data_IF_754047504343
#
_entry.id   IF_754047504343
#
_cell.length_a   1.000
_cell.length_b   1.000
_cell.length_c   1.000
_cell.angle_alpha   90.00
_cell.angle_beta   90.00
_cell.angle_gamma   90.00
#
_symmetry.space_group_name_H-M   'P 1'
#
loop_
_entity.id
_entity.type
_entity.pdbx_description
1 polymer ?
#
# COMPACT_ATOMS: atom_id res chain seq x y z
N UNK A 1 -13.94 17.15 -5.56
CA UNK A 1 -13.05 17.52 -4.50
C UNK A 1 -13.13 15.98 -4.03
N UNK A 2 -12.01 15.65 -3.55
CA UNK A 2 -11.38 14.00 -3.17
C UNK A 2 -11.26 14.30 -1.52
N UNK A 3 -12.07 13.78 -0.69
CA UNK A 3 -11.82 14.21 0.65
C UNK A 3 -10.56 14.24 1.22
N UNK A 4 -9.80 15.20 1.70
CA UNK A 4 -8.77 15.22 2.29
C UNK A 4 -8.44 14.00 3.15
N UNK A 5 -7.42 12.96 2.88
CA UNK A 5 -6.89 11.59 3.80
C UNK A 5 -6.04 12.29 4.79
N UNK A 6 -7.12 12.38 5.97
CA UNK A 6 -6.17 12.18 7.35
C UNK A 6 -5.26 10.93 7.60
N UNK A 7 -4.06 11.33 7.05
CA UNK A 7 -3.11 10.56 7.54
C UNK A 7 -2.39 10.65 8.85
N UNK A 8 -2.11 9.45 9.74
CA UNK A 8 -1.50 9.38 10.87
C UNK A 8 0.13 9.73 10.18
N UNK A 9 1.02 10.43 11.72
CA UNK A 9 2.36 10.69 11.50
C UNK A 9 3.46 9.18 10.94
N UNK A 10 3.16 8.34 11.31
CA UNK A 10 3.62 7.17 10.39
C UNK A 10 3.17 6.99 8.96
N UNK A 11 2.37 7.03 8.67
CA UNK A 11 1.48 7.08 7.13
C UNK A 11 1.94 8.16 6.41
N UNK A 12 2.49 9.28 7.02
CA UNK A 12 2.94 10.88 6.22
C UNK A 12 4.49 10.74 6.10
N UNK A 13 5.14 9.64 6.99
CA UNK A 13 6.58 9.09 6.74
C UNK A 13 7.00 8.23 5.86
N UNK A 14 5.92 7.35 6.03
CA UNK A 14 5.90 5.94 4.98
C UNK A 14 5.49 6.93 3.08
N UNK A 15 4.75 8.05 3.13
CA UNK A 15 4.27 8.81 2.15
C UNK A 15 5.76 9.17 1.67
N UNK A 16 6.19 10.27 2.73
CA UNK A 16 7.21 10.71 2.22
C UNK A 16 8.52 9.99 1.76
N UNK A 17 8.78 8.97 2.08
CA UNK A 17 9.31 7.93 2.02
C UNK A 17 9.71 7.21 0.42
N UNK A 18 8.01 6.82 0.59
CA UNK A 18 7.80 6.54 -0.96
C UNK A 18 7.62 7.49 -2.14
N UNK A 19 7.63 8.61 -2.19
CA UNK A 19 7.30 9.99 -2.64
C UNK A 19 8.95 10.23 -3.25
N UNK A 20 9.58 9.68 -2.92
CA UNK A 20 11.59 10.35 -2.84
C UNK A 20 11.65 9.13 -3.49
N UNK A 21 11.58 7.92 -3.15
CA UNK A 21 12.49 6.75 -3.53
C UNK A 21 12.03 6.80 -4.94
N UNK A 22 10.79 6.69 -5.51
CA UNK A 22 10.02 6.05 -6.71
C UNK A 22 9.89 7.11 -7.35
N UNK A 23 10.20 8.60 -6.49
CA UNK A 23 10.08 9.52 -7.92
C UNK A 23 8.88 9.90 -7.86
N UNK A 24 7.67 9.56 -7.22
CA UNK A 24 6.27 10.15 -7.41
C UNK A 24 5.67 11.61 -6.37
N UNK A 25 4.97 11.49 -7.22
CA UNK A 25 3.95 12.91 -6.43
C UNK A 25 3.42 12.10 -4.88
N UNK A 26 3.77 13.32 -3.69
CA UNK A 26 3.28 12.88 -2.23
C UNK A 26 1.97 12.84 -2.18
N UNK A 27 1.53 14.10 -3.11
CA UNK A 27 0.39 14.13 -2.66
C UNK A 27 -0.87 12.92 -3.69
N UNK A 28 -0.64 12.47 -4.75
CA UNK A 28 -0.91 10.74 -5.17
C UNK A 28 -0.62 10.10 -4.18
N UNK A 29 0.62 9.64 -3.67
CA UNK A 29 0.86 8.73 -2.60
C UNK A 29 0.07 8.76 -1.11
N UNK A 30 -0.17 10.34 -1.06
CA UNK A 30 -1.17 9.78 0.15
C UNK A 30 -2.88 9.60 0.22
N UNK A 31 -3.18 9.82 -1.79
CA UNK A 31 -4.44 8.89 -1.75
C UNK A 31 -4.61 7.42 -1.51
N UNK A 32 -3.26 7.16 -2.38
CA UNK A 32 -2.85 5.81 -2.55
C UNK A 32 -2.72 4.62 -1.25
N UNK A 33 -2.42 5.45 0.45
CA UNK A 33 -2.27 5.17 1.02
C UNK A 33 -3.59 5.41 1.77
N UNK A 34 -4.64 6.29 1.57
CA UNK A 34 -5.89 6.75 1.97
C UNK A 34 -6.32 5.19 1.57
N UNK A 35 -6.52 5.06 0.48
CA UNK A 35 -7.35 3.91 -0.52
C UNK A 35 -6.56 2.20 0.43
N UNK A 36 -5.11 2.11 0.34
CA UNK A 36 -5.26 0.90 1.01
C UNK A 36 -5.43 0.79 2.38
N UNK A 37 -5.34 1.93 3.08
CA UNK A 37 -5.94 1.80 4.69
C UNK A 37 -7.51 1.04 4.61
N UNK A 38 -8.38 1.93 3.67
CA UNK A 38 -9.28 1.56 3.87
C UNK A 38 -9.90 0.31 3.07
N UNK A 39 -9.24 -0.36 2.00
CA UNK A 39 -9.14 -1.27 1.04
C UNK A 39 -8.32 -2.23 2.32
N UNK A 40 -7.48 -2.43 3.70
CA UNK A 40 -6.75 -3.20 4.39
C UNK A 40 -7.97 -3.62 5.59
N UNK A 41 -8.77 -2.61 5.90
CA UNK A 41 -9.81 -2.51 6.60
C UNK A 41 -11.15 -3.27 6.21
N UNK A 42 -11.42 -3.22 4.85
CA UNK A 42 -12.38 -3.60 4.29
C UNK A 42 -12.28 -5.41 4.02
N UNK A 43 -10.86 -5.47 3.57
CA UNK A 43 -11.09 -6.74 2.95
C UNK A 43 -9.58 -7.56 4.48
N UNK A 44 -9.52 -7.30 5.17
CA UNK A 44 -8.66 -7.72 6.36
C UNK A 44 -7.27 -7.90 5.93
N UNK A 45 -6.77 -6.92 5.04
CA UNK A 45 -5.17 -7.54 4.33
C UNK A 45 -4.18 -6.32 5.21
N UNK A 46 -3.22 -6.19 5.45
CA UNK A 46 -2.29 -5.32 6.27
C UNK A 46 -1.85 -4.18 4.94
N UNK A 47 -2.29 -2.95 5.20
CA UNK A 47 -2.38 -1.86 4.09
C UNK A 47 -1.11 -1.76 3.81
N UNK A 48 0.00 -1.90 4.76
CA UNK A 48 1.60 -2.04 4.14
C UNK A 48 2.25 -2.78 3.22
N UNK A 49 1.25 -4.19 3.34
CA UNK A 49 1.44 -5.50 2.07
C UNK A 49 0.70 -4.62 1.01
N UNK A 50 -0.16 -3.96 0.73
CA UNK A 50 -0.79 -3.44 -0.28
C UNK A 50 0.35 -2.35 -1.10
N UNK A 51 0.54 -1.31 0.05
CA UNK A 51 1.75 -0.42 -0.46
C UNK A 51 2.86 -0.84 -1.19
N UNK A 52 3.16 -2.09 -0.72
CA UNK A 52 4.23 -2.94 -1.04
C UNK A 52 4.42 -3.56 -2.65
N UNK A 53 2.66 -4.00 -2.37
CA UNK A 53 2.13 -4.87 -3.86
C UNK A 53 2.33 -3.80 -5.23
N UNK A 54 1.64 -2.71 -4.81
CA UNK A 54 1.99 -1.10 -5.42
C UNK A 54 3.46 -1.33 -6.09
N UNK A 55 4.25 -1.06 -5.25
CA UNK A 55 5.73 -0.93 -5.36
C UNK A 55 6.45 -1.72 -5.99
N UNK A 56 5.95 -2.88 -6.45
CA UNK A 56 6.72 -3.99 -6.77
C UNK A 56 6.10 -3.96 -8.27
N UNK A 57 4.78 -3.68 -8.27
CA UNK A 57 4.02 -4.50 -9.94
C UNK A 57 4.33 -2.83 -10.75
N UNK A 58 4.17 -1.88 -10.14
CA UNK A 58 3.50 -0.47 -10.93
C UNK A 58 4.83 0.79 -10.48
N UNK A 59 5.54 0.25 -9.48
CA UNK A 59 6.43 1.86 -8.71
C UNK A 59 5.24 2.96 -8.91
N UNK A 60 4.56 2.38 -8.21
CA UNK A 60 3.13 3.54 -8.05
C UNK A 60 2.62 4.07 -9.43
N UNK A 61 2.95 3.65 -10.40
CA UNK A 61 2.77 4.39 -11.80
C UNK A 61 0.74 3.78 -12.32
N UNK A 62 -0.03 4.34 -12.25
CA UNK A 62 -1.39 4.19 -12.09
C UNK A 62 -1.92 3.83 -13.33
N UNK A 63 -0.76 3.97 -14.71
CA UNK A 63 -0.97 3.72 -15.75
C UNK A 63 -0.26 2.57 -16.26
N UNK A 64 0.67 1.91 -15.53
CA UNK A 64 1.32 1.01 -16.05
C UNK A 64 0.50 -0.26 -16.81
N UNK A 65 0.97 -0.64 -17.40
CA UNK A 65 0.10 -1.89 -18.28
C UNK A 65 1.42 -2.85 -18.43
N UNK A 66 1.08 -4.30 -18.64
CA UNK A 66 2.03 -5.54 -18.65
C UNK A 66 1.64 -5.68 -20.26
N UNK A 67 2.84 -6.51 -20.88
CA UNK A 67 2.55 -6.94 -21.86
C UNK A 67 1.25 -8.36 -22.19
N UNK A 68 0.67 -8.87 -20.92
CA UNK A 68 -0.10 -10.01 -20.84
C UNK A 68 -1.65 -9.06 -20.01
N UNK A 69 -1.25 -8.21 -20.17
CA UNK A 69 -2.31 -7.50 -19.58
C UNK A 69 -3.16 -7.20 -18.43
N UNK A 70 -1.73 -7.12 -17.46
CA UNK A 70 -1.89 -6.45 -16.04
C UNK A 70 -2.28 -4.70 -16.22
N UNK A 71 -2.61 -4.39 -15.47
CA UNK A 71 -3.20 -2.96 -15.49
C UNK A 71 -3.29 -1.87 -14.08
N UNK A 72 -2.26 -1.13 -14.44
CA UNK A 72 -2.70 0.11 -13.25
C UNK A 72 -1.88 -0.58 -11.52
N UNK A 73 -1.96 0.03 -11.40
CA UNK A 73 -1.22 0.33 -9.59
C UNK A 73 -0.82 -0.95 -8.98
N UNK A 74 -1.51 -1.79 -8.94
CA UNK A 74 -1.78 -3.36 -8.48
C UNK A 74 -1.58 -4.28 -9.71
N UNK A 75 -1.78 -4.25 -10.89
CA UNK A 75 -0.93 -4.72 -12.00
C UNK A 75 -2.77 -5.99 -12.20
N UNK A 76 -3.83 -5.05 -12.28
CA UNK A 76 -5.00 -6.68 -12.26
C UNK A 76 -5.19 -6.89 -13.58
N UNK A 77 -5.63 -8.02 -13.34
CA UNK A 77 -5.80 -8.75 -14.74
C UNK A 77 -7.13 -8.64 -15.23
N UNK A 78 -7.76 -7.43 -15.70
CA UNK A 78 -8.89 -7.05 -15.96
C UNK A 78 -9.65 -8.37 -16.73
N UNK A 79 -8.99 -8.90 -17.56
CA UNK A 79 -10.49 -9.93 -18.38
C UNK A 79 -10.27 -11.45 -17.21
N UNK A 80 -9.42 -11.65 -16.26
CA UNK A 80 -9.23 -12.95 -15.58
C UNK A 80 -10.34 -12.16 -14.39
N UNK A 81 -10.76 -11.30 -13.71
CA UNK A 81 -11.06 -10.58 -12.49
C UNK A 81 -12.18 -9.49 -13.24
N UNK A 82 -13.04 -10.27 -14.76
CA UNK A 82 -13.93 -9.37 -14.81
C UNK A 82 -15.36 -8.66 -13.78
N UNK A 83 -15.90 -9.82 -13.55
CA UNK A 83 -16.67 -9.82 -12.58
C UNK A 83 -16.59 -9.39 -11.15
N UNK A 84 -15.47 -9.03 -10.69
CA UNK A 84 -14.92 -8.20 -9.79
C UNK A 84 -15.20 -6.77 -10.17
N UNK A 85 -15.30 -6.17 -11.35
CA UNK A 85 -15.71 -4.71 -11.75
C UNK A 85 -17.02 -4.38 -11.55
N UNK A 86 -17.90 -5.17 -11.64
CA UNK A 86 -19.68 -4.93 -11.91
C UNK A 86 -20.12 -3.92 -10.92
N UNK A 87 -19.22 -3.89 -9.29
CA UNK A 87 -19.65 -3.11 -9.02
C UNK A 87 -19.21 -1.22 -9.05
N UNK A 88 -18.22 -1.32 -10.53
CA UNK A 88 -18.02 0.07 -10.66
C UNK A 88 -18.16 0.24 -12.04
N UNK A 89 -19.09 -0.53 -12.53
CA UNK A 89 -19.36 0.20 -13.93
C UNK A 89 -18.59 -1.15 -15.00
N UNK A 90 -18.00 -0.83 -15.62
CA UNK A 90 -17.03 -1.14 -16.59
C UNK A 90 -15.31 -1.53 -15.93
N UNK A 91 -14.65 -2.88 -16.50
CA UNK A 91 -13.22 -2.87 -16.53
C UNK A 91 -12.28 -1.67 -16.87
N UNK A 92 -12.83 -0.69 -17.58
CA UNK A 92 -12.14 0.57 -18.08
C UNK A 92 -11.72 0.92 -16.38
N UNK A 93 -13.11 1.09 -15.56
CA UNK A 93 -12.35 1.97 -14.47
C UNK A 93 -11.40 1.07 -13.47
N UNK A 94 -10.58 0.32 -14.01
CA UNK A 94 -8.68 -0.23 -13.77
C UNK A 94 -8.27 0.72 -13.65
N UNK A 95 -8.43 1.52 -14.33
CA UNK A 95 -7.63 2.89 -14.47
C UNK A 95 -7.60 3.31 -13.24
N UNK A 96 -8.38 3.74 -12.33
CA UNK A 96 -9.00 4.82 -11.43
C UNK A 96 -8.49 4.05 -10.29
N UNK A 97 -6.99 4.95 -9.53
CA UNK A 97 -6.40 4.38 -8.60
C UNK A 97 -7.52 3.95 -7.29
N UNK A 98 -8.68 4.49 -6.84
CA UNK A 98 -9.18 3.88 -5.81
C UNK A 98 -9.96 2.37 -6.27
N UNK A 99 -10.64 2.31 -7.54
CA UNK A 99 -10.98 0.71 -8.22
C UNK A 99 -9.70 -0.12 -7.97
N UNK A 100 -8.62 0.07 -8.82
CA UNK A 100 -7.75 -0.79 -9.06
C UNK A 100 -6.93 -1.22 -7.75
N UNK A 101 -7.03 -0.61 -6.64
CA UNK A 101 -6.39 -0.85 -5.17
C UNK A 101 -7.56 -1.89 -4.52
N UNK A 102 -9.17 -1.40 -4.73
CA UNK A 102 -10.34 -2.12 -3.70
C UNK A 102 -9.78 -3.46 -4.87
N UNK A 103 -9.63 -3.58 -6.37
CA UNK A 103 -10.07 -5.09 -6.77
C UNK A 103 -8.98 -5.59 -6.52
N UNK A 104 -7.83 -4.92 -6.50
CA UNK A 104 -6.59 -5.83 -6.49
C UNK A 104 -6.17 -6.24 -4.75
N UNK A 105 -6.74 -5.79 -3.68
CA UNK A 105 -6.96 -5.78 -2.83
C UNK A 105 -7.69 -6.91 -2.17
N UNK A 106 -8.99 -7.02 -3.28
CA UNK A 106 -9.67 -8.47 -2.97
C UNK A 106 -9.32 -9.26 -3.13
N UNK A 107 -8.72 -9.41 -4.38
CA UNK A 107 -7.88 -10.43 -5.26
C UNK A 107 -7.02 -11.46 -4.23
N UNK A 108 -5.78 -10.05 -3.66
CA UNK A 108 -4.79 -10.75 -2.71
C UNK A 108 -5.82 -11.14 -0.99
N UNK A 109 -6.80 -10.34 -0.96
CA UNK A 109 -7.42 -10.97 0.33
C UNK A 109 -8.06 -12.73 0.24
N UNK A 110 -8.46 -12.96 -1.04
CA UNK A 110 -8.97 -14.05 -1.63
C UNK A 110 -7.49 -15.09 -1.39
N UNK A 111 -6.51 -14.64 -2.10
CA UNK A 111 -5.72 -15.60 -1.79
C UNK A 111 -5.02 -15.79 -0.77
N UNK A 112 -5.08 -14.65 0.45
CA UNK A 112 -4.62 -15.16 1.29
C UNK A 112 -5.87 -16.33 2.35
N UNK A 113 -7.02 -15.94 2.26
CA UNK A 113 -7.84 -16.87 2.78
C UNK A 113 -7.59 -18.50 2.36
N UNK A 114 -7.61 -18.51 1.01
CA UNK A 114 -7.47 -19.70 0.47
C UNK A 114 -5.99 -20.71 0.87
N UNK A 115 -5.07 -19.46 1.17
CA UNK A 115 -3.77 -20.41 1.66
C UNK A 115 -3.84 -20.24 2.96
N UNK A 116 -4.61 -20.19 4.09
CA UNK A 116 -4.95 -20.15 5.45
C UNK A 116 -3.56 -19.10 6.38
N UNK A 117 -3.69 -17.51 5.71
CA UNK A 117 -2.77 -16.66 6.01
C UNK A 117 -1.28 -16.58 5.50
N UNK A 118 -0.92 -17.57 4.59
CA UNK A 118 -0.10 -17.56 4.49
C UNK A 118 0.50 -16.34 3.04
N UNK A 119 1.13 -15.08 3.15
CA UNK A 119 1.57 -14.15 2.70
C UNK A 119 2.07 -14.57 1.34
N UNK A 120 3.30 -15.54 1.93
CA UNK A 120 4.04 -15.99 0.67
C UNK A 120 3.21 -16.36 -0.21
N UNK A 121 2.34 -17.59 -0.14
CA UNK A 121 1.64 -18.50 -0.96
C UNK A 121 0.48 -17.56 -1.80
N UNK A 122 0.08 -16.83 -1.02
CA UNK A 122 -1.01 -15.66 -1.60
C UNK A 122 -0.42 -14.84 -2.73
N UNK A 123 0.83 -14.18 -2.27
CA UNK A 123 1.50 -13.50 -3.23
C UNK A 123 2.23 -14.53 -4.61
N UNK A 124 2.58 -15.50 -4.33
CA UNK A 124 2.95 -16.58 -5.48
C UNK A 124 1.62 -16.93 -6.53
N UNK A 125 0.59 -16.77 -5.56
CA UNK A 125 -0.48 -16.99 -6.49
C UNK A 125 -1.06 -15.81 -7.18
N UNK A 126 -0.88 -14.62 -6.56
CA UNK A 126 -1.33 -13.11 -6.82
C UNK A 126 -0.37 -13.02 -8.36
N UNK A 127 0.98 -13.17 -8.17
CA UNK A 127 1.69 -13.06 -9.81
C UNK A 127 1.33 -14.32 -10.68
N UNK A 128 0.25 -15.24 -10.51
CA UNK A 128 0.16 -15.91 -11.22
C UNK A 128 1.41 -17.08 -11.39
N UNK A 129 1.73 -17.70 -10.21
CA UNK A 129 3.09 -18.84 -10.25
C UNK A 129 2.46 -19.40 -9.11
N UNK A 130 1.28 -19.72 -9.11
CA UNK A 130 0.47 -20.76 -8.16
C UNK A 130 0.83 -22.23 -8.29
N UNK A 131 0.97 -22.21 -9.21
CA UNK A 131 1.14 -23.85 -10.15
C UNK A 131 2.84 -24.07 -10.40
N UNK A 132 3.55 -23.34 -10.23
CA UNK A 132 4.96 -23.18 -10.95
C UNK A 132 5.71 -23.47 -9.40
N UNK A 133 7.19 -23.92 -9.67
CA UNK A 133 8.19 -23.95 -8.36
C UNK A 133 8.81 -22.98 -7.41
N UNK A 134 8.36 -21.58 -8.30
CA UNK A 134 8.88 -20.83 -7.67
C UNK A 134 8.34 -19.11 -8.46
N UNK A 135 8.17 -18.33 -7.86
CA UNK A 135 7.44 -17.07 -8.31
C UNK A 135 8.70 -16.12 -8.81
N UNK A 136 10.03 -16.66 -8.83
CA UNK A 136 10.79 -15.70 -9.36
C UNK A 136 11.54 -14.46 -8.34
N UNK A 137 11.44 -14.79 -7.18
CA UNK A 137 11.82 -13.90 -6.15
C UNK A 137 10.11 -12.66 -5.79
N UNK A 138 9.05 -12.71 -6.31
CA UNK A 138 8.12 -12.06 -6.20
C UNK A 138 7.78 -11.21 -4.75
N UNK A 139 7.53 -12.93 -4.29
CA UNK A 139 7.29 -12.68 -2.97
C UNK A 139 8.19 -12.26 -1.87
N UNK A 140 9.41 -12.63 -2.02
CA UNK A 140 10.11 -11.99 -1.14
C UNK A 140 10.85 -10.49 -1.28
N UNK A 141 10.27 -9.97 -2.64
CA UNK A 141 10.64 -8.99 -2.75
C UNK A 141 9.15 -8.21 -2.53
N UNK A 142 8.47 -8.16 -2.62
CA UNK A 142 6.98 -7.37 -1.73
C UNK A 142 7.05 -7.11 -0.45
N UNK A 143 7.50 -8.93 0.37
CA UNK A 143 7.54 -8.84 1.91
C UNK A 143 9.13 -7.81 2.11
N UNK A 144 10.42 -7.57 1.81
CA UNK A 144 11.36 -6.96 1.60
C UNK A 144 10.39 -5.51 1.94
N UNK A 145 9.45 -5.25 0.99
CA UNK A 145 9.30 -3.35 0.72
C UNK A 145 8.10 -3.45 2.05
N UNK A 146 7.35 -4.72 2.12
CA UNK A 146 6.38 -4.36 3.32
C UNK A 146 7.13 -3.85 4.41
N UNK A 147 8.57 -4.36 4.90
CA UNK A 147 9.10 -4.62 6.05
C UNK A 147 9.82 -2.89 5.94
N UNK A 148 10.59 -2.73 5.27
CA UNK A 148 11.08 -1.32 5.03
C UNK A 148 10.33 -0.38 5.61
N UNK A 149 8.62 -0.57 4.49
CA UNK A 149 7.46 0.57 4.98
C UNK A 149 7.17 0.22 6.35
N UNK A 150 6.99 -0.74 6.80
CA UNK A 150 6.84 -1.18 8.10
C UNK A 150 7.78 0.02 8.97
N UNK A 151 9.24 -0.40 8.79
CA UNK A 151 10.01 0.21 9.71
C UNK A 151 10.04 2.23 9.55
N UNK A 152 10.17 2.56 8.57
CA UNK A 152 10.08 3.64 7.86
C UNK A 152 9.01 4.26 9.32
N UNK A 153 7.39 3.59 9.20
CA UNK A 153 6.43 4.14 9.92
C UNK A 153 6.18 3.91 11.68
N UNK A 154 7.27 3.05 11.57
CA UNK A 154 7.78 2.97 13.08
C UNK A 154 8.72 3.98 13.39
N UNK A 155 9.67 4.71 13.08
CA UNK A 155 10.59 5.79 12.99
C UNK A 155 9.79 6.86 13.17
N UNK A 156 9.14 7.13 12.12
CA UNK A 156 8.52 8.29 12.21
C UNK A 156 7.50 8.46 13.28
N UNK A 157 6.73 7.73 14.08
CA UNK A 157 6.23 7.72 15.13
C UNK A 157 6.96 8.22 16.56
N UNK A 158 8.07 7.32 16.37
CA UNK A 158 8.96 7.37 17.66
C UNK A 158 9.96 9.05 17.72
N UNK A 159 9.77 9.45 16.19
CA UNK A 159 10.28 10.91 16.28
C UNK A 159 9.65 12.13 16.74
N UNK A 160 8.18 11.55 16.80
CA UNK A 160 7.04 12.44 17.18
C UNK A 160 6.77 12.72 18.38
N UNK A 161 6.99 11.19 19.19
CA UNK A 161 7.42 10.96 20.57
C UNK A 161 8.31 11.93 21.38
N UNK A 162 9.59 11.76 20.72
CA UNK A 162 10.83 12.45 21.42
C UNK A 162 10.28 13.92 20.75
N UNK A 163 9.85 14.55 20.24
CA UNK A 163 10.03 15.77 20.18
C UNK A 163 8.79 16.37 20.76
N UNK A 164 7.18 15.63 21.21
CA UNK A 164 6.96 16.10 21.82
C UNK A 164 7.03 15.87 23.46
N UNK A 165 7.98 15.01 23.83
CA UNK A 165 8.58 15.03 25.20
C UNK A 165 9.64 16.38 25.10
N UNK A 166 10.58 16.21 24.41
CA UNK A 166 11.81 17.39 24.31
C UNK A 166 11.05 18.98 24.61
N UNK A 167 9.92 19.70 23.95
CA UNK A 167 9.00 20.43 23.69
C UNK A 167 8.02 20.61 25.25
N UNK A 168 7.98 19.15 26.09
CA UNK A 168 7.21 19.73 27.06
C UNK A 168 8.70 20.29 28.61
N UNK A 169 9.46 19.36 27.97
CA UNK A 169 10.55 19.79 28.89
C UNK A 169 11.14 21.04 28.70
N UNK A 170 11.19 21.55 27.91
CA UNK A 170 11.54 22.93 27.35
C UNK A 170 10.46 24.25 28.29
N UNK A 171 9.09 24.05 28.52
CA UNK A 171 8.19 24.72 28.42
C UNK A 171 8.20 24.68 30.14
N UNK A 172 8.87 24.03 31.03
CA UNK A 172 8.53 23.86 32.37
C UNK A 172 10.16 24.38 32.84
N UNK A 173 10.45 24.93 31.98
CA UNK A 173 12.27 25.47 32.61
C UNK A 173 11.56 27.36 32.61
N UNK A 174 10.88 27.69 31.72
CA UNK A 174 10.45 28.99 32.14
C UNK A 174 9.52 29.55 33.42
N UNK A 175 9.29 28.81 34.41
CA UNK A 175 8.32 29.09 35.25
C UNK A 175 9.01 29.46 36.54
N UNK A 176 10.31 29.35 36.92
CA UNK A 176 11.03 29.94 37.65
C UNK A 176 12.13 30.88 37.71
N UNK A 177 11.79 32.52 37.81
CA UNK A 177 12.46 33.32 38.01
C UNK A 177 11.61 34.03 37.58
N UNK A 178 11.13 34.26 39.60
CA UNK A 178 10.59 35.99 40.19
C UNK A 178 11.42 35.59 41.38
#
# INVERSE_FOLDING_TARGET
ESPSVRLTRAERGVVQHIARKYRVNASSVEQYMGYARQSGKTYNVDPYLIMAVMATESSFNPRAQSRVGAQGLMQVHTRMHKKRFKPYGSTDTVWEPKVNIQVGSSILSDYLKRYGGSERRALKAYVGAARMSHDGGYGNKVLRRRDEFVSVSVAASNNATSQAMASQADGGRKSVDL
#
